data_IF_451031539140
#
_entry.id   IF_451031539140
#
_cell.length_a   1.000
_cell.length_b   1.000
_cell.length_c   1.000
_cell.angle_alpha   90.00
_cell.angle_beta   90.00
_cell.angle_gamma   90.00
#
_symmetry.space_group_name_H-M   'P 1'
#
loop_
_entity.id
_entity.type
_entity.pdbx_description
1 polymer ?
#
# COMPACT_ATOMS: atom_id res chain seq x y z
N UNK A 1 17.79 21.91 38.52
CA UNK A 1 16.74 21.78 38.07
C UNK A 1 15.93 22.62 37.92
N UNK A 2 15.30 22.99 36.69
CA UNK A 2 14.49 24.37 36.63
C UNK A 2 13.14 23.81 36.78
N UNK A 3 12.56 24.24 37.52
CA UNK A 3 10.88 23.78 37.98
C UNK A 3 10.21 24.95 37.16
N UNK A 4 9.55 23.58 36.52
CA UNK A 4 8.56 24.26 35.79
C UNK A 4 6.91 25.07 36.49
N UNK A 5 7.32 26.11 37.33
CA UNK A 5 6.26 27.07 38.05
C UNK A 5 5.54 28.16 37.13
N UNK A 6 5.09 27.19 35.71
CA UNK A 6 3.67 28.13 35.20
C UNK A 6 2.82 27.93 35.50
N UNK A 7 1.67 28.83 36.42
CA UNK A 7 0.08 28.89 36.88
C UNK A 7 -0.55 28.74 35.29
N UNK A 8 -1.49 27.54 35.96
CA UNK A 8 -2.23 27.38 34.71
C UNK A 8 -2.68 27.93 33.63
N UNK A 9 -2.60 29.50 34.22
CA UNK A 9 -3.22 30.84 33.04
C UNK A 9 -2.48 30.80 32.34
N UNK A 10 -1.09 30.56 32.96
CA UNK A 10 0.54 31.42 32.23
C UNK A 10 0.72 30.04 31.01
N UNK A 11 0.68 29.57 31.55
CA UNK A 11 0.87 27.75 30.36
C UNK A 11 -0.28 28.32 29.20
N UNK A 12 -1.23 28.58 29.19
CA UNK A 12 -2.71 28.54 28.47
C UNK A 12 -2.32 29.95 27.82
N UNK A 13 -2.00 31.03 28.32
CA UNK A 13 -1.13 32.53 27.20
C UNK A 13 0.23 32.09 26.47
N UNK A 14 0.73 31.42 26.84
CA UNK A 14 1.86 30.86 26.06
C UNK A 14 1.85 29.99 25.02
N UNK A 15 0.72 28.93 25.40
CA UNK A 15 0.42 27.92 24.12
C UNK A 15 -0.89 28.80 23.05
N UNK A 16 -1.68 29.81 23.27
CA UNK A 16 -2.07 30.85 22.67
C UNK A 16 -1.10 31.48 21.62
N UNK A 17 -0.41 31.90 22.02
CA UNK A 17 1.19 32.85 21.30
C UNK A 17 1.94 32.08 20.87
N UNK A 18 2.30 30.41 21.04
CA UNK A 18 2.65 29.33 19.98
C UNK A 18 2.01 29.20 19.11
N UNK A 19 0.56 28.95 19.11
CA UNK A 19 -0.68 28.08 18.22
C UNK A 19 -0.40 29.70 17.00
N UNK A 20 -0.44 31.18 17.41
CA UNK A 20 -0.58 31.88 16.75
C UNK A 20 0.33 32.25 15.75
N UNK A 21 1.53 32.19 16.33
CA UNK A 21 3.25 32.25 15.52
C UNK A 21 3.06 31.07 14.85
N UNK A 22 2.85 29.61 15.20
CA UNK A 22 2.93 28.74 14.05
C UNK A 22 1.81 29.06 12.74
N UNK A 23 1.02 29.74 13.20
CA UNK A 23 -0.18 29.74 11.75
C UNK A 23 0.39 30.55 11.24
N UNK A 24 0.76 31.69 11.25
CA UNK A 24 1.78 33.00 11.16
C UNK A 24 2.70 32.20 10.12
N UNK A 25 3.71 31.44 10.33
CA UNK A 25 4.71 30.91 9.81
C UNK A 25 3.97 30.08 8.78
N UNK A 26 3.44 29.05 8.84
CA UNK A 26 2.69 28.27 8.13
C UNK A 26 2.38 29.21 6.75
N UNK A 27 0.84 30.48 7.23
CA UNK A 27 0.49 30.87 6.59
C UNK A 27 2.17 31.72 5.37
N UNK A 28 2.71 32.22 5.58
CA UNK A 28 4.08 32.68 5.05
C UNK A 28 4.68 31.91 4.35
N UNK A 29 4.90 30.06 4.73
CA UNK A 29 5.56 29.12 3.89
C UNK A 29 4.50 28.94 2.74
N UNK A 30 3.40 29.04 2.90
CA UNK A 30 2.36 28.81 1.68
C UNK A 30 2.34 29.75 0.78
N UNK A 31 2.35 31.14 1.27
CA UNK A 31 2.68 31.75 0.27
C UNK A 31 3.77 32.01 -0.90
N UNK A 32 4.94 31.34 -0.01
CA UNK A 32 5.85 31.15 -0.62
C UNK A 32 6.23 30.59 -1.50
N UNK A 33 5.37 28.84 -1.44
CA UNK A 33 5.38 27.73 -2.18
C UNK A 33 4.18 28.04 -3.18
N UNK A 34 3.35 28.90 -3.44
CA UNK A 34 2.34 29.02 -3.84
C UNK A 34 3.14 30.37 -5.01
N UNK A 35 4.16 31.46 -4.54
CA UNK A 35 4.63 32.38 -5.45
C UNK A 35 6.09 31.67 -6.62
N UNK A 36 6.47 30.37 -5.66
CA UNK A 36 7.47 29.67 -6.16
C UNK A 36 6.82 28.71 -7.49
N UNK A 37 5.55 28.72 -7.40
CA UNK A 37 4.70 27.43 -8.67
C UNK A 37 5.17 26.07 -7.57
N UNK A 38 5.41 25.57 -6.89
CA UNK A 38 5.82 24.12 -6.51
C UNK A 38 5.28 23.85 -6.13
N UNK A 39 4.97 22.66 -6.33
CA UNK A 39 4.50 20.86 -6.40
C UNK A 39 4.45 20.76 -4.70
N UNK A 40 3.43 20.95 -3.97
CA UNK A 40 3.22 20.44 -2.27
C UNK A 40 2.88 19.29 -2.67
N UNK A 41 3.91 18.52 -1.83
CA UNK A 41 4.30 16.73 -1.73
C UNK A 41 3.57 17.05 0.03
N UNK A 42 2.59 16.36 -0.05
CA UNK A 42 2.08 16.36 1.56
C UNK A 42 2.64 15.45 2.06
N UNK A 43 3.85 15.49 3.27
CA UNK A 43 4.63 14.47 3.87
C UNK A 43 3.89 13.26 3.88
N UNK A 44 2.67 12.41 4.24
CA UNK A 44 2.30 11.60 4.18
C UNK A 44 0.96 11.24 3.45
N UNK A 45 0.48 10.39 2.69
CA UNK A 45 -0.58 10.26 1.65
C UNK A 45 -1.41 9.06 2.99
N UNK A 46 -1.33 9.02 4.15
CA UNK A 46 -2.20 8.79 4.75
C UNK A 46 -3.48 9.63 5.60
N UNK A 47 -4.75 9.22 4.95
CA UNK A 47 -5.44 10.63 5.21
C UNK A 47 -5.98 10.23 6.49
N UNK A 48 -5.79 11.14 7.84
CA UNK A 48 -6.46 10.44 9.27
C UNK A 48 -8.21 11.16 9.15
N UNK A 49 -8.68 10.39 7.93
CA UNK A 49 -10.44 10.70 8.05
C UNK A 49 -10.74 9.35 7.63
N UNK A 50 -12.49 8.96 8.34
CA UNK A 50 -13.42 8.31 8.38
C UNK A 50 -13.30 8.31 6.49
N UNK A 51 -13.56 7.15 6.44
CA UNK A 51 -13.85 6.52 5.00
C UNK A 51 -15.44 7.33 5.05
N UNK A 52 -15.61 7.88 3.41
CA UNK A 52 -17.04 8.38 3.23
C UNK A 52 -18.30 7.72 3.46
N UNK A 53 -18.14 5.94 3.00
CA UNK A 53 -18.97 5.51 2.94
C UNK A 53 -19.97 4.81 3.89
N UNK A 54 -21.69 5.08 3.70
CA UNK A 54 -22.16 5.22 5.02
C UNK A 54 -22.70 3.41 5.00
N UNK A 55 -23.02 2.73 3.94
CA UNK A 55 -23.61 1.56 3.76
C UNK A 55 -22.12 0.44 3.35
N UNK A 56 -22.59 -0.95 3.34
CA UNK A 56 -21.56 -1.80 3.11
C UNK A 56 -21.73 -2.11 1.36
N UNK A 57 -22.37 -2.36 0.82
CA UNK A 57 -23.10 -2.18 -0.74
C UNK A 57 -21.84 -0.98 -1.40
N UNK A 58 -22.22 0.09 -0.77
CA UNK A 58 -21.11 1.31 -1.19
C UNK A 58 -19.53 1.13 -0.95
N UNK A 59 -19.76 0.73 0.12
CA UNK A 59 -17.99 0.42 0.53
C UNK A 59 -17.43 -1.08 -0.53
N UNK A 60 -18.47 -1.63 -0.89
CA UNK A 60 -17.86 -2.79 -1.88
C UNK A 60 -18.00 -2.22 -2.98
N UNK A 61 -18.90 -1.72 -3.42
CA UNK A 61 -18.67 -1.21 -5.40
C UNK A 61 -17.84 -0.08 -5.06
N UNK A 62 -16.73 0.71 -4.13
CA UNK A 62 -16.05 1.07 -4.65
C UNK A 62 -14.93 0.80 -4.17
N UNK A 63 -14.79 -0.50 -3.63
CA UNK A 63 -13.79 -0.91 -3.63
C UNK A 63 -13.43 -2.49 -4.69
N UNK A 64 -14.27 -2.80 -5.40
CA UNK A 64 -14.75 -3.38 -6.75
C UNK A 64 -14.11 -2.51 -7.70
N UNK A 65 -14.15 -1.41 -7.65
CA UNK A 65 -13.65 -0.15 -8.68
C UNK A 65 -12.36 -0.36 -9.03
N UNK A 66 -12.22 0.35 -7.58
CA UNK A 66 -10.78 0.49 -6.88
C UNK A 66 -9.47 -0.91 -8.08
N UNK A 67 -10.25 -1.85 -7.10
CA UNK A 67 -9.52 -3.22 -7.67
C UNK A 67 -9.47 -3.39 -8.97
N UNK A 68 -10.71 -3.30 -9.76
CA UNK A 68 -10.53 -3.08 -11.31
C UNK A 68 -9.55 -2.47 -12.06
N UNK A 69 -9.48 -1.34 -11.32
CA UNK A 69 -8.12 -0.55 -11.83
C UNK A 69 -6.59 -1.30 -11.73
N UNK A 70 -7.03 -1.64 -10.37
CA UNK A 70 -5.57 -2.09 -9.88
C UNK A 70 -5.51 -3.62 -10.59
N UNK A 71 -6.19 -4.13 -11.21
CA UNK A 71 -6.33 -5.27 -11.91
C UNK A 71 -5.68 -4.68 -13.42
N UNK A 72 -6.04 -3.59 -14.25
CA UNK A 72 -5.59 -3.65 -15.25
C UNK A 72 -4.10 -3.10 -15.15
N UNK A 73 -3.50 -1.97 -13.81
CA UNK A 73 -1.93 -2.19 -13.58
C UNK A 73 -1.39 -3.55 -13.81
N UNK A 74 -1.67 -4.01 -12.94
CA UNK A 74 -1.00 -5.62 -12.60
C UNK A 74 -0.98 -6.33 -14.08
N UNK A 75 -1.94 -6.39 -14.99
CA UNK A 75 -1.89 -7.20 -16.16
C UNK A 75 -0.62 -6.49 -17.14
N UNK A 76 -0.36 -5.07 -17.16
CA UNK A 76 0.80 -4.28 -17.51
C UNK A 76 2.13 -4.61 -17.01
N UNK A 77 2.23 -4.35 -15.80
CA UNK A 77 3.11 -4.66 -14.69
C UNK A 77 3.66 -6.37 -14.68
N UNK A 78 2.21 -7.01 -14.19
CA UNK A 78 3.47 -8.41 -13.45
C UNK A 78 4.28 -9.01 -14.81
N UNK A 79 3.84 -9.10 -16.24
CA UNK A 79 4.54 -9.54 -17.36
C UNK A 79 6.03 -9.27 -17.68
N UNK A 80 6.14 -8.19 -17.06
CA UNK A 80 7.19 -7.60 -17.11
C UNK A 80 8.07 -7.96 -16.11
N UNK A 81 7.80 -7.41 -14.91
CA UNK A 81 8.62 -8.45 -13.94
C UNK A 81 8.37 -9.66 -13.80
N UNK A 82 7.97 -10.98 -14.19
CA UNK A 82 8.06 -12.24 -14.34
C UNK A 82 9.32 -12.61 -15.34
N UNK A 83 9.34 -11.78 -16.31
CA UNK A 83 10.55 -11.92 -17.30
C UNK A 83 11.74 -11.45 -17.37
N UNK A 84 11.88 -10.09 -16.10
CA UNK A 84 12.74 -9.75 -15.37
C UNK A 84 13.07 -11.25 -13.88
N UNK A 85 12.55 -11.60 -13.59
CA UNK A 85 12.94 -12.55 -12.61
C UNK A 85 12.90 -13.74 -13.13
N UNK A 86 12.49 -14.48 -14.46
CA UNK A 86 12.70 -15.91 -14.98
C UNK A 86 14.45 -15.44 -15.57
N UNK A 87 15.59 -14.42 -15.17
CA UNK A 87 16.73 -13.94 -15.47
C UNK A 87 17.54 -14.79 -14.54
N UNK A 88 16.80 -14.95 -13.72
CA UNK A 88 17.70 -15.57 -12.04
C UNK A 88 18.04 -16.82 -12.55
N UNK A 89 19.59 -16.89 -12.62
CA UNK A 89 19.80 -18.66 -12.47
C UNK A 89 19.03 -19.73 -11.59
N UNK A 90 18.86 -20.86 -11.73
CA UNK A 90 18.07 -21.73 -11.24
C UNK A 90 18.86 -22.83 -10.44
N UNK A 91 19.40 -22.86 -9.37
CA UNK A 91 20.31 -23.66 -8.74
C UNK A 91 20.32 -24.94 -8.65
N UNK A 92 18.95 -25.68 -8.99
CA UNK A 92 18.46 -26.69 -8.74
C UNK A 92 18.78 -27.80 -9.94
N UNK A 93 19.13 -28.87 -9.56
CA UNK A 93 19.65 -30.12 -10.61
C UNK A 93 18.43 -29.87 -12.23
N UNK A 94 18.72 -29.73 -13.04
CA UNK A 94 17.53 -29.27 -14.16
C UNK A 94 16.67 -30.81 -14.04
N UNK A 95 17.50 -31.81 -14.46
CA UNK A 95 16.57 -32.82 -14.71
C UNK A 95 15.37 -33.16 -13.34
N UNK A 96 15.49 -32.42 -12.31
CA UNK A 96 14.78 -33.30 -11.23
C UNK A 96 13.60 -31.78 -11.35
N UNK A 97 13.61 -30.86 -11.68
CA UNK A 97 13.01 -29.78 -11.77
C UNK A 97 11.71 -29.50 -12.66
N UNK A 98 10.44 -30.13 -11.56
CA UNK A 98 9.43 -29.84 -12.49
C UNK A 98 8.46 -28.59 -12.43
N UNK A 99 8.88 -27.41 -11.77
CA UNK A 99 8.32 -26.25 -11.96
C UNK A 99 9.41 -25.11 -12.08
N UNK A 100 9.28 -24.12 -12.86
CA UNK A 100 10.51 -22.99 -13.04
C UNK A 100 10.25 -21.86 -11.39
N UNK A 101 12.01 -21.90 -11.11
CA UNK A 101 11.99 -20.92 -10.69
C UNK A 101 10.94 -19.53 -10.19
N UNK A 102 10.32 -19.02 -10.59
CA UNK A 102 9.67 -17.81 -11.16
C UNK A 102 8.33 -18.45 -10.39
N UNK A 103 7.78 -19.14 -11.18
CA UNK A 103 6.35 -19.76 -10.56
C UNK A 103 6.51 -20.42 -9.11
N UNK A 104 7.35 -20.83 -8.31
CA UNK A 104 7.49 -21.13 -7.07
C UNK A 104 7.63 -19.49 -6.44
N UNK A 105 8.29 -18.48 -6.71
CA UNK A 105 8.48 -17.45 -6.08
C UNK A 105 7.16 -16.81 -6.41
N UNK A 106 6.52 -16.88 -7.67
CA UNK A 106 4.97 -16.02 -7.38
C UNK A 106 4.27 -16.90 -6.02
N UNK A 107 4.10 -18.43 -6.65
CA UNK A 107 3.23 -19.03 -5.48
C UNK A 107 3.63 -18.65 -3.70
N UNK A 108 5.21 -19.12 -3.60
CA UNK A 108 6.05 -18.28 -2.11
C UNK A 108 4.98 -16.96 -1.98
N UNK A 109 4.86 -16.03 -2.67
CA UNK A 109 4.45 -14.52 -2.61
C UNK A 109 3.19 -14.42 -2.25
N UNK A 110 2.59 -14.98 -3.13
CA UNK A 110 0.93 -15.52 -2.88
C UNK A 110 0.38 -15.95 -1.20
N UNK A 111 1.45 -16.88 -0.99
CA UNK A 111 1.18 -17.48 0.61
C UNK A 111 1.15 -16.40 1.29
N UNK A 112 2.18 -15.65 1.46
CA UNK A 112 2.56 -14.50 2.20
C UNK A 112 1.69 -13.61 1.88
N UNK A 113 1.22 -12.88 0.85
CA UNK A 113 -0.04 -12.36 0.92
C UNK A 113 -1.41 -12.91 1.87
N UNK A 114 -1.49 -13.98 1.34
CA UNK A 114 -2.70 -14.56 2.00
C UNK A 114 -2.50 -15.56 3.46
N UNK A 115 -1.30 -15.20 3.96
CA UNK A 115 -0.92 -15.48 5.34
C UNK A 115 -1.47 -16.98 5.74
N UNK A 116 -0.80 -17.94 4.37
CA UNK A 116 -1.11 -19.01 4.61
C UNK A 116 -0.56 -19.93 5.62
N UNK A 117 -0.37 -20.76 6.26
CA UNK A 117 0.75 -21.14 7.54
C UNK A 117 1.83 -22.17 7.08
N UNK A 118 1.13 -22.96 5.71
CA UNK A 118 1.86 -24.40 5.60
C UNK A 118 1.71 -24.49 4.28
N UNK A 119 2.62 -25.64 3.47
CA UNK A 119 2.73 -25.59 1.99
C UNK A 119 1.79 -26.71 2.05
N UNK A 120 1.03 -27.08 2.63
CA UNK A 120 -0.43 -28.58 2.80
C UNK A 120 -1.67 -27.26 2.17
N UNK A 121 -1.42 -26.52 2.98
CA UNK A 121 -2.83 -25.09 3.21
C UNK A 121 -2.33 -24.76 1.99
N UNK A 122 -1.10 -24.05 1.20
CA UNK A 122 -0.90 -23.32 0.36
C UNK A 122 -1.18 -24.63 -1.07
N UNK A 123 -1.14 -25.18 -1.32
CA UNK A 123 -1.66 -26.43 -2.22
C UNK A 123 -3.05 -26.47 -2.21
N UNK A 124 -3.73 -26.78 -1.34
CA UNK A 124 -5.11 -27.31 -1.14
C UNK A 124 -5.89 -25.70 -1.49
N UNK A 125 -5.58 -24.11 -1.27
CA UNK A 125 -6.12 -22.91 -1.43
C UNK A 125 -5.72 -22.58 -2.90
N UNK A 126 -4.32 -22.66 -2.91
CA UNK A 126 -3.94 -21.87 -3.84
C UNK A 126 -4.31 -23.04 -5.81
N UNK A 127 -4.28 -24.07 -4.91
CA UNK A 127 -4.92 -24.91 -6.01
C UNK A 127 -6.24 -25.10 -6.49
N UNK A 128 -6.99 -24.61 -5.67
CA UNK A 128 -8.48 -24.79 -6.03
C UNK A 128 -9.19 -24.11 -7.10
N UNK A 129 -10.15 -24.96 -7.59
CA UNK A 129 -10.76 -24.36 -8.59
C UNK A 129 -11.02 -22.79 -8.93
N UNK A 130 -11.33 -21.99 -7.84
CA UNK A 130 -11.92 -21.18 -7.55
C UNK A 130 -10.41 -20.04 -7.90
N UNK A 131 -9.64 -20.06 -6.86
CA UNK A 131 -8.52 -19.42 -7.33
C UNK A 131 -8.61 -19.26 -8.81
N UNK A 132 -7.74 -20.84 -9.15
CA UNK A 132 -7.26 -20.93 -11.11
C UNK A 132 -8.59 -19.75 -12.10
N UNK A 133 -9.88 -20.08 -11.68
CA UNK A 133 -10.94 -19.50 -12.02
C UNK A 133 -10.48 -17.92 -12.28
N UNK A 134 -10.89 -17.29 -10.68
CA UNK A 134 -10.28 -15.90 -10.62
C UNK A 134 -8.43 -15.57 -11.07
N UNK A 135 -7.76 -15.84 -11.47
CA UNK A 135 -6.28 -16.20 -11.86
C UNK A 135 -6.56 -16.04 -13.25
N UNK A 136 -7.50 -16.88 -14.00
CA UNK A 136 -7.69 -16.89 -15.56
C UNK A 136 -8.39 -15.51 -15.94
N UNK A 137 -9.36 -15.09 -15.06
CA UNK A 137 -10.04 -14.01 -15.20
C UNK A 137 -9.28 -12.75 -15.25
N UNK A 138 -8.35 -12.73 -14.39
CA UNK A 138 -7.46 -11.41 -13.98
C UNK A 138 -6.46 -11.67 -15.43
N UNK A 139 -5.91 -13.26 -15.27
CA UNK A 139 -4.78 -12.66 -16.64
C UNK A 139 -5.22 -13.67 -18.00
N UNK A 140 -5.99 -12.97 -18.14
CA UNK A 140 -6.16 -13.49 -20.04
C UNK A 140 -5.13 -14.10 -20.70
N UNK A 141 -5.09 -15.28 -21.15
CA UNK A 141 -3.98 -15.97 -21.82
C UNK A 141 -3.79 -15.30 -23.44
#
# INVERSE_FOLDING_TARGET
>A
MLTNTKSPTTHAIYRAQLKETISASQKQIRENINATGSHIIHRTQAINAKRPYQTIEEEQEARQDILGEQIKVWRKVLPTLLQKLSRIPDPRRPKSVKHKISVLMIFGLLAFVFRLKSRREMNRELTGAAIHRHLQKIFPI
#
